data_IF_653987348661
#
_entry.id   IF_653987348661
#
_cell.length_a   1.000
_cell.length_b   1.000
_cell.length_c   1.000
_cell.angle_alpha   90.00
_cell.angle_beta   90.00
_cell.angle_gamma   90.00
#
_symmetry.space_group_name_H-M   'P 1'
#
loop_
_entity.id
_entity.type
_entity.pdbx_description
1 polymer ?
#
# COMPACT_ATOMS: atom_id res chain seq x y z
N UNK A 1 -42.50 -19.77 -15.50
CA UNK A 1 -42.65 -19.18 -16.75
C UNK A 1 -41.37 -17.90 -16.95
N UNK A 2 -41.24 -17.70 -17.96
CA UNK A 2 -40.76 -16.23 -18.30
C UNK A 2 -41.55 -15.09 -18.22
N UNK A 3 -41.58 -13.95 -18.10
CA UNK A 3 -42.06 -12.77 -18.24
C UNK A 3 -41.47 -12.33 -19.14
N UNK A 4 -42.14 -11.74 -20.29
CA UNK A 4 -41.12 -11.03 -21.07
C UNK A 4 -41.60 -9.32 -21.10
N UNK A 5 -40.57 -8.37 -20.98
CA UNK A 5 -40.75 -7.01 -20.70
C UNK A 5 -40.32 -6.04 -22.02
N UNK A 6 -41.39 -5.11 -22.27
CA UNK A 6 -41.13 -4.57 -23.94
C UNK A 6 -41.38 -3.11 -22.98
N UNK A 7 -39.73 -2.05 -23.03
CA UNK A 7 -39.66 -0.81 -22.95
C UNK A 7 -40.82 -0.28 -23.98
N UNK A 8 -41.49 1.07 -23.89
CA UNK A 8 -42.13 1.57 -24.86
C UNK A 8 -41.35 2.64 -25.33
N UNK A 9 -40.99 3.24 -26.34
CA UNK A 9 -39.89 3.67 -27.65
C UNK A 9 -40.01 5.30 -26.67
N UNK A 10 -40.94 5.87 -26.46
CA UNK A 10 -41.25 6.84 -25.49
C UNK A 10 -40.46 7.31 -24.85
N UNK A 11 -40.65 6.20 -23.88
CA UNK A 11 -39.89 6.31 -22.36
C UNK A 11 -38.16 5.85 -22.73
N UNK A 12 -37.84 5.34 -23.70
CA UNK A 12 -36.69 5.14 -23.73
C UNK A 12 -35.93 6.41 -24.36
N UNK A 13 -36.71 6.96 -25.36
CA UNK A 13 -36.33 8.21 -25.84
C UNK A 13 -35.94 9.18 -24.69
N UNK A 14 -37.02 9.61 -23.57
CA UNK A 14 -37.24 10.20 -22.92
C UNK A 14 -35.82 10.05 -21.43
N UNK A 15 -35.16 8.60 -21.91
CA UNK A 15 -34.54 8.25 -21.04
C UNK A 15 -33.37 8.49 -21.19
N UNK A 16 -33.14 8.46 -22.84
CA UNK A 16 -31.79 8.71 -23.54
C UNK A 16 -31.79 10.39 -23.14
N UNK A 17 -32.75 11.40 -23.54
CA UNK A 17 -32.82 12.56 -23.48
C UNK A 17 -32.43 13.33 -22.25
N UNK A 18 -32.87 12.75 -21.08
CA UNK A 18 -32.82 12.98 -19.86
C UNK A 18 -30.77 12.77 -19.85
N UNK A 19 -30.43 11.53 -20.13
CA UNK A 19 -29.17 10.97 -19.68
C UNK A 19 -27.74 12.41 -20.90
N UNK A 20 -28.19 12.38 -21.79
CA UNK A 20 -27.63 13.08 -22.29
C UNK A 20 -27.32 14.95 -21.81
N UNK A 21 -28.30 15.27 -21.35
CA UNK A 21 -28.85 16.45 -20.66
C UNK A 21 -28.17 15.86 -19.11
N UNK A 22 -28.17 15.54 -18.20
CA UNK A 22 -27.62 15.30 -17.22
C UNK A 22 -26.19 15.38 -17.28
N UNK A 23 -25.22 16.65 -16.11
CA UNK A 23 -23.81 16.66 -16.43
C UNK A 23 -23.39 15.43 -15.48
N UNK A 24 -24.18 14.80 -15.07
CA UNK A 24 -23.59 13.08 -14.04
C UNK A 24 -24.34 12.19 -15.21
N UNK A 25 -24.74 12.08 -16.31
CA UNK A 25 -25.24 11.21 -17.06
C UNK A 25 -25.63 10.04 -16.28
N UNK A 26 -26.86 10.13 -15.47
CA UNK A 26 -27.44 9.66 -14.83
C UNK A 26 -26.80 8.73 -13.96
N UNK A 27 -25.49 8.86 -13.31
CA UNK A 27 -25.20 8.46 -12.26
C UNK A 27 -25.99 9.37 -11.02
N UNK A 28 -26.14 8.35 -10.11
CA UNK A 28 -27.42 8.84 -9.02
C UNK A 28 -26.09 8.95 -8.02
N UNK A 29 -26.21 10.44 -7.25
CA UNK A 29 -24.92 10.69 -6.38
C UNK A 29 -25.66 10.33 -5.02
N UNK A 30 -24.78 9.83 -4.12
CA UNK A 30 -24.79 9.72 -2.84
C UNK A 30 -25.57 10.55 -2.25
N UNK A 31 -26.64 10.22 -1.00
CA UNK A 31 -27.53 10.58 -0.34
C UNK A 31 -26.34 11.54 1.02
N UNK A 32 -25.79 10.72 1.57
CA UNK A 32 -24.45 10.82 2.02
C UNK A 32 -23.34 10.89 1.72
N UNK A 33 -22.85 12.14 0.55
CA UNK A 33 -21.17 12.15 0.50
C UNK A 33 -19.98 11.95 1.81
N UNK A 34 -19.06 10.53 1.62
CA UNK A 34 -17.97 10.10 1.96
C UNK A 34 -16.69 10.65 1.98
N UNK A 35 -15.89 10.59 3.08
CA UNK A 35 -14.46 10.93 2.66
C UNK A 35 -14.31 9.67 2.55
N UNK A 36 -13.48 9.06 1.17
CA UNK A 36 -13.47 7.54 1.19
C UNK A 36 -11.73 7.52 1.08
N UNK A 37 -11.14 7.21 1.52
CA UNK A 37 -9.62 6.68 1.80
C UNK A 37 -9.76 5.09 0.58
N UNK A 38 -8.48 5.11 -0.40
CA UNK A 38 -8.80 3.91 -1.06
C UNK A 38 -6.91 3.54 -1.60
N UNK A 39 -6.62 2.67 -0.86
CA UNK A 39 -4.81 2.03 -0.79
C UNK A 39 -5.39 1.19 -1.66
N UNK A 40 -4.39 1.28 -3.24
CA UNK A 40 -3.97 0.47 -4.08
C UNK A 40 -3.20 0.47 -4.86
N UNK A 41 -2.79 -0.42 -5.47
CA UNK A 41 -1.27 -0.63 -6.54
C UNK A 41 -0.77 -0.82 -5.72
N UNK A 42 0.11 -0.27 -4.41
CA UNK A 42 1.17 -0.56 -3.96
C UNK A 42 2.60 -1.20 -4.23
N UNK A 43 2.68 -1.17 -5.06
CA UNK A 43 4.09 -1.66 -5.87
C UNK A 43 5.45 -1.47 -5.04
N UNK A 44 6.22 -2.55 -5.12
CA UNK A 44 7.53 -2.39 -4.08
C UNK A 44 8.69 -1.28 -5.25
N UNK A 45 8.96 -0.73 -4.24
CA UNK A 45 10.27 -0.12 -5.35
C UNK A 45 11.45 -0.92 -5.68
N UNK A 46 12.05 -0.24 -6.49
CA UNK A 46 12.79 -1.44 -7.36
C UNK A 46 12.63 -2.75 -7.50
N UNK A 47 11.79 -2.85 -7.99
CA UNK A 47 10.77 -4.09 -8.87
C UNK A 47 10.22 -3.69 -10.06
N UNK A 48 9.94 -4.20 -10.88
CA UNK A 48 8.88 -3.67 -11.82
C UNK A 48 7.78 -4.27 -11.30
N UNK A 49 6.18 -3.71 -12.21
CA UNK A 49 5.11 -3.85 -11.99
C UNK A 49 4.69 -5.65 -12.62
N UNK A 50 4.28 -6.47 -11.92
CA UNK A 50 3.85 -7.88 -12.42
C UNK A 50 1.67 -7.39 -11.82
N UNK A 51 1.63 -8.65 -12.94
CA UNK A 51 0.00 -8.84 -13.31
C UNK A 51 -0.63 -8.76 -11.79
N UNK A 52 -0.27 -8.95 -10.44
CA UNK A 52 -0.82 -8.94 -9.48
C UNK A 52 -1.11 -7.35 -8.80
N UNK A 53 -0.14 -6.39 -9.31
CA UNK A 53 -0.03 -5.28 -9.10
C UNK A 53 -1.05 -4.37 -9.98
N UNK A 54 -1.32 -5.13 -11.50
CA UNK A 54 -1.99 -4.50 -12.36
C UNK A 54 -3.40 -4.81 -11.94
N UNK A 55 -3.82 -6.32 -11.41
CA UNK A 55 -5.11 -6.05 -10.25
C UNK A 55 -5.43 -5.08 -9.74
N UNK A 56 -4.66 -4.67 -8.68
CA UNK A 56 -5.07 -4.07 -7.37
C UNK A 56 -4.99 -2.31 -8.17
N UNK A 57 -4.25 -2.25 -9.14
CA UNK A 57 -4.09 -1.08 -9.34
C UNK A 57 -5.15 -0.43 -10.49
N UNK A 58 -5.68 -1.54 -11.13
CA UNK A 58 -7.28 -1.03 -12.57
C UNK A 58 -8.44 -1.18 -11.72
N UNK A 59 -8.77 -2.51 -10.53
CA UNK A 59 -9.63 -2.49 -9.64
C UNK A 59 -9.54 -0.98 -8.53
N UNK A 60 -8.88 -0.85 -8.19
CA UNK A 60 -8.50 0.54 -7.23
C UNK A 60 -9.36 1.43 -7.55
N UNK A 61 -8.53 1.76 -9.04
CA UNK A 61 -8.91 2.89 -9.94
C UNK A 61 -10.17 2.91 -10.48
N UNK A 62 -11.00 1.92 -10.53
CA UNK A 62 -12.38 1.86 -11.09
C UNK A 62 -13.08 2.20 -9.65
N UNK A 63 -12.59 1.69 -8.66
CA UNK A 63 -13.56 2.14 -7.02
C UNK A 63 -13.74 3.88 -7.24
N UNK A 64 -12.17 4.60 -7.28
CA UNK A 64 -11.93 5.89 -7.31
C UNK A 64 -12.33 6.71 -8.15
N UNK A 65 -12.98 6.28 -9.65
CA UNK A 65 -13.64 6.59 -10.34
C UNK A 65 -14.56 6.77 -10.38
N UNK A 66 -15.92 5.68 -9.57
CA UNK A 66 -17.48 5.19 -9.76
C UNK A 66 -17.59 6.31 -8.25
N UNK A 67 -16.69 6.00 -6.86
CA UNK A 67 -17.19 6.93 -6.33
C UNK A 67 -17.30 8.30 -6.32
N UNK A 68 -16.00 8.98 -7.13
CA UNK A 68 -15.91 10.19 -6.99
C UNK A 68 -16.93 10.53 -8.14
N UNK A 69 -17.30 9.40 -8.69
CA UNK A 69 -18.91 9.87 -10.01
C UNK A 69 -20.42 10.11 -9.24
N UNK A 70 -19.83 9.10 -7.92
CA UNK A 70 -21.38 9.23 -7.06
C UNK A 70 -21.06 10.48 -6.24
N UNK A 71 -20.26 10.94 -6.21
CA UNK A 71 -20.19 12.60 -5.37
C UNK A 71 -19.52 12.42 -4.00
N UNK A 72 -19.00 11.45 -3.80
CA UNK A 72 -17.74 11.18 -2.65
C UNK A 72 -16.45 11.74 -2.60
N UNK A 73 -15.37 12.44 -1.56
CA UNK A 73 -14.40 12.74 -1.63
C UNK A 73 -13.39 11.51 -1.22
N UNK A 74 -12.62 11.23 -2.92
CA UNK A 74 -12.03 9.84 -2.81
C UNK A 74 -10.67 10.58 -2.79
N UNK A 75 -9.63 9.52 -1.65
CA UNK A 75 -8.40 10.37 -1.71
C UNK A 75 -7.37 9.16 -1.76
N UNK A 76 -7.10 9.07 -3.20
CA UNK A 76 -6.46 7.26 -3.65
C UNK A 76 -4.70 7.65 -3.09
N UNK A 77 -4.69 6.07 -2.23
CA UNK A 77 -3.49 6.40 -1.73
C UNK A 77 -2.58 5.00 -2.42
N UNK A 78 -1.23 5.09 -3.16
CA UNK A 78 0.02 4.57 -3.37
C UNK A 78 0.65 4.02 -2.53
N UNK A 79 0.27 3.04 -1.71
CA UNK A 79 1.10 2.60 -0.15
C UNK A 79 2.55 2.19 -0.65
N UNK A 80 3.11 2.32 -1.66
CA UNK A 80 4.44 2.04 -2.04
C UNK A 80 5.65 1.20 -1.22
N UNK A 81 5.99 0.51 -1.65
CA UNK A 81 6.86 -0.38 -0.38
C UNK A 81 8.63 0.37 -0.47
N UNK A 82 8.57 1.28 -0.12
CA UNK A 82 9.50 2.05 -0.10
C UNK A 82 10.55 1.87 0.83
N UNK A 83 10.44 1.04 2.06
CA UNK A 83 11.49 0.89 3.01
C UNK A 83 12.04 -0.30 3.84
N UNK A 84 12.99 -0.20 4.40
CA UNK A 84 12.99 -1.58 5.24
C UNK A 84 14.57 -2.45 4.66
N UNK A 85 14.69 -3.59 4.79
CA UNK A 85 16.14 -4.08 4.86
C UNK A 85 16.85 -4.34 3.18
N UNK A 86 15.48 -4.27 2.40
CA UNK A 86 15.52 -4.33 1.01
C UNK A 86 16.23 -3.06 -0.11
N UNK A 87 16.33 -2.43 0.50
CA UNK A 87 17.19 -1.25 0.73
C UNK A 87 18.58 -0.85 1.33
N UNK A 88 18.61 -1.61 2.35
CA UNK A 88 20.13 -1.72 3.31
C UNK A 88 20.77 -2.59 2.17
N UNK A 89 20.63 -3.36 1.36
CA UNK A 89 21.36 -4.23 0.59
C UNK A 89 21.50 -3.56 -0.57
N UNK A 90 20.49 -3.11 -1.39
CA UNK A 90 20.25 -2.22 -2.51
C UNK A 90 21.49 -1.11 -1.90
N UNK A 91 21.26 -0.28 -1.43
CA UNK A 91 22.31 0.52 -1.59
C UNK A 91 23.93 0.26 -0.91
N UNK A 92 23.79 -0.48 0.15
CA UNK A 92 25.00 -1.11 0.58
C UNK A 92 25.81 -2.15 -0.72
N UNK A 93 25.38 -2.18 -1.90
CA UNK A 93 25.57 -3.35 -2.83
C UNK A 93 26.60 -1.70 -3.53
N UNK A 94 25.13 -0.66 -4.17
CA UNK A 94 25.59 0.21 -4.71
C UNK A 94 26.82 1.23 -4.20
N UNK A 95 27.06 1.11 -3.20
CA UNK A 95 28.33 1.69 -2.46
C UNK A 95 29.67 0.95 -2.61
N UNK A 96 29.03 -0.40 -2.18
CA UNK A 96 30.31 -1.51 -2.46
C UNK A 96 31.20 -1.46 -4.01
N UNK A 97 30.54 -1.31 -4.53
CA UNK A 97 30.47 -1.56 -5.85
C UNK A 97 30.68 -0.17 -6.55
N UNK A 98 31.04 1.00 -6.13
CA UNK A 98 30.93 2.45 -6.62
C UNK A 98 30.29 2.37 -7.53
N UNK A 99 28.95 2.03 -7.61
CA UNK A 99 28.10 2.44 -9.13
C UNK A 99 27.58 3.83 -9.00
N UNK A 100 27.17 4.64 -9.82
CA UNK A 100 26.58 5.40 -10.42
C UNK A 100 25.01 5.14 -10.10
N UNK A 101 23.81 5.40 -9.30
CA UNK A 101 22.74 4.85 -9.05
C UNK A 101 21.53 6.16 -10.30
N UNK A 102 22.51 6.79 -10.68
CA UNK A 102 21.86 7.81 -11.95
C UNK A 102 21.94 7.43 -13.09
N UNK A 103 22.63 5.99 -13.14
CA UNK A 103 23.09 5.86 -14.68
C UNK A 103 22.01 4.71 -15.16
N UNK A 104 21.29 4.30 -14.29
CA UNK A 104 20.18 2.95 -13.80
C UNK A 104 18.92 3.65 -14.49
N UNK A 105 18.26 2.95 -15.11
CA UNK A 105 16.89 2.81 -15.17
C UNK A 105 16.01 1.49 -14.61
N UNK A 106 14.86 1.54 -13.98
CA UNK A 106 14.28 0.16 -13.42
C UNK A 106 14.26 -1.06 -13.96
N UNK A 107 14.87 -1.51 -15.27
CA UNK A 107 15.07 -2.71 -15.54
C UNK A 107 16.61 -3.15 -14.91
N UNK A 108 17.54 -1.84 -14.85
CA UNK A 108 18.81 -1.89 -13.83
C UNK A 108 18.67 -2.07 -12.50
N UNK A 109 17.82 -1.31 -12.01
CA UNK A 109 17.30 -1.17 -10.86
C UNK A 109 17.27 -2.80 -10.09
N UNK A 110 16.38 -3.18 -11.06
CA UNK A 110 15.59 -4.71 -10.91
C UNK A 110 16.70 -5.54 -11.21
N UNK A 111 17.75 -5.80 -11.79
CA UNK A 111 18.52 -6.34 -11.80
C UNK A 111 19.95 -6.45 -10.72
N UNK A 112 19.96 -4.54 -10.02
CA UNK A 112 20.95 -4.50 -9.21
C UNK A 112 19.82 -5.78 -7.49
N UNK A 113 18.58 -5.14 -7.99
CA UNK A 113 17.58 -5.99 -6.63
C UNK A 113 18.25 -7.19 -6.45
N UNK A 114 18.15 -8.14 -7.39
CA UNK A 114 18.77 -9.43 -8.07
C UNK A 114 19.96 -9.92 -7.17
N UNK A 115 21.14 -8.66 -7.65
CA UNK A 115 22.51 -9.31 -7.69
C UNK A 115 22.93 -8.98 -5.97
N UNK A 116 22.70 -7.41 -5.62
CA UNK A 116 22.29 -7.54 -4.03
C UNK A 116 21.78 -8.51 -2.94
N UNK A 117 20.74 -9.04 -3.42
CA UNK A 117 20.00 -10.23 -2.79
C UNK A 117 20.80 -11.35 -2.75
N UNK A 118 21.64 -11.87 -4.11
CA UNK A 118 22.40 -13.06 -3.95
C UNK A 118 23.64 -12.75 -2.73
N UNK A 119 23.96 -11.49 -2.97
CA UNK A 119 25.37 -11.25 -2.07
C UNK A 119 24.71 -11.34 -0.70
N UNK A 120 23.69 -10.49 -0.17
CA UNK A 120 22.98 -10.79 0.92
C UNK A 120 23.10 -11.83 1.49
N UNK A 121 22.46 -12.90 0.69
CA UNK A 121 22.15 -14.13 0.93
C UNK A 121 23.23 -15.27 1.34
N UNK A 122 24.47 -14.82 0.22
CA UNK A 122 25.67 -15.57 0.26
C UNK A 122 26.85 -15.02 1.05
N UNK A 123 26.73 -14.09 1.97
CA UNK A 123 27.93 -13.27 2.45
C UNK A 123 27.55 -12.74 3.51
N UNK A 124 27.67 -13.81 4.69
CA UNK A 124 27.03 -12.67 6.47
C UNK A 124 27.94 -11.76 6.33
N UNK A 125 28.95 -11.43 6.26
CA UNK A 125 29.37 -10.02 6.24
C UNK A 125 28.65 -8.73 5.45
N UNK A 126 28.77 -9.01 4.12
CA UNK A 126 28.13 -8.15 3.30
C UNK A 126 26.45 -7.97 4.43
N UNK A 127 25.79 -8.89 4.31
CA UNK A 127 24.18 -9.08 5.10
C UNK A 127 24.75 -7.82 6.59
N UNK A 128 25.50 -8.28 7.40
CA UNK A 128 25.53 -7.41 8.25
C UNK A 128 25.70 -5.63 7.54
N UNK A 129 26.76 -5.50 6.96
CA UNK A 129 26.76 -3.84 6.36
C UNK A 129 25.55 -3.76 5.98
N UNK A 130 24.98 -4.30 5.16
CA UNK A 130 23.35 -3.83 4.77
C UNK A 130 22.25 -3.67 6.07
N UNK A 131 22.35 -4.54 7.02
CA UNK A 131 21.45 -4.38 8.31
C UNK A 131 22.01 -2.73 8.77
N UNK A 132 23.00 -2.72 8.73
CA UNK A 132 24.12 -1.59 9.16
C UNK A 132 23.52 -0.17 8.22
N UNK A 133 24.07 -0.39 7.25
CA UNK A 133 22.94 0.76 5.92
C UNK A 133 21.63 1.06 6.66
N UNK A 134 20.62 0.33 6.72
CA UNK A 134 19.39 0.22 7.16
C UNK A 134 19.10 1.55 8.01
N UNK A 135 20.49 1.36 9.52
CA UNK A 135 20.50 2.45 10.42
C UNK A 135 20.68 3.54 9.75
N UNK A 136 21.65 3.57 9.26
CA UNK A 136 21.90 5.12 8.59
C UNK A 136 20.99 5.65 7.64
N UNK A 137 20.20 4.76 7.09
CA UNK A 137 19.11 5.51 6.22
C UNK A 137 18.22 5.90 7.45
N UNK A 138 17.89 5.66 8.23
CA UNK A 138 16.87 5.90 9.27
C UNK A 138 17.52 7.38 10.46
N UNK A 139 18.78 6.90 10.12
CA UNK A 139 19.64 8.13 11.25
C UNK A 139 19.65 9.25 10.16
N UNK A 140 19.47 9.01 8.90
CA UNK A 140 19.68 10.55 8.15
C UNK A 140 20.74 11.02 7.31
N UNK A 141 21.50 10.02 6.82
CA UNK A 141 22.56 9.70 6.85
C UNK A 141 22.74 10.65 5.04
N UNK A 142 23.67 11.10 4.26
CA UNK A 142 22.92 12.09 3.59
C UNK A 142 23.38 10.99 2.38
N UNK A 143 24.43 10.53 2.37
CA UNK A 143 25.00 9.75 1.02
C UNK A 143 23.16 8.54 1.09
N UNK A 144 23.11 8.02 1.66
CA UNK A 144 22.23 7.16 1.78
C UNK A 144 20.81 7.09 1.47
N UNK A 145 20.85 8.72 1.98
CA UNK A 145 19.48 8.95 1.47
C UNK A 145 19.40 9.44 0.32
N UNK A 146 20.55 10.08 -0.31
CA UNK A 146 20.38 10.77 -1.94
C UNK A 146 20.16 9.13 -2.79
N UNK A 147 20.59 8.24 -2.23
CA UNK A 147 20.94 6.99 -3.12
C UNK A 147 19.51 6.31 -3.29
N UNK A 148 18.52 6.59 -2.20
CA UNK A 148 17.75 5.76 -1.68
C UNK A 148 16.81 6.74 -2.43
N UNK A 149 16.26 7.94 -2.47
CA UNK A 149 15.76 9.10 -3.02
C UNK A 149 16.00 9.55 -4.65
N UNK A 150 16.62 8.72 -5.44
CA UNK A 150 17.05 8.25 -6.68
C UNK A 150 16.46 7.00 -7.06
N UNK A 151 17.02 5.91 -5.94
CA UNK A 151 16.35 4.30 -6.40
C UNK A 151 14.74 4.28 -6.58
N UNK A 152 14.00 5.62 -5.68
CA UNK A 152 12.32 5.94 -5.52
C UNK A 152 12.08 6.34 -6.35
N UNK A 153 12.62 7.71 -7.11
CA UNK A 153 12.61 8.51 -8.32
C UNK A 153 12.29 7.29 -9.88
N UNK A 154 13.43 6.78 -10.12
CA UNK A 154 13.50 5.97 -11.07
C UNK A 154 12.28 4.84 -10.84
N UNK A 155 12.14 4.16 -9.66
CA UNK A 155 11.07 3.37 -9.82
C UNK A 155 9.60 3.81 -9.74
N UNK A 156 9.11 5.53 -9.64
CA UNK A 156 7.95 5.88 -9.64
C UNK A 156 7.62 6.66 -11.19
N UNK A 157 8.56 6.83 -11.68
CA UNK A 157 8.92 7.10 -13.64
C UNK A 157 8.13 5.93 -13.87
N UNK A 158 8.52 4.53 -13.78
CA UNK A 158 8.52 3.21 -14.48
C UNK A 158 7.12 2.70 -13.77
N UNK A 159 7.17 3.10 -12.91
CA UNK A 159 5.04 2.90 -12.53
C UNK A 159 3.83 4.32 -13.04
N UNK A 160 4.70 5.56 -12.99
CA UNK A 160 3.69 6.04 -14.05
C UNK A 160 3.55 5.93 -15.07
N UNK A 161 4.41 5.67 -15.93
CA UNK A 161 4.94 5.10 -17.46
C UNK A 161 3.72 4.24 -17.38
N UNK A 162 3.66 3.09 -16.39
CA UNK A 162 2.33 2.17 -16.51
C UNK A 162 0.49 2.50 -16.20
N UNK A 163 0.84 3.27 -15.70
CA UNK A 163 -0.55 4.30 -14.57
C UNK A 163 -0.89 5.07 -16.01
N UNK A 164 -0.03 5.75 -16.96
CA UNK A 164 -0.25 6.49 -17.86
C UNK A 164 -0.92 5.41 -19.05
N UNK A 165 0.02 4.14 -19.47
CA UNK A 165 -0.41 3.58 -20.73
C UNK A 165 -1.92 2.93 -20.31
N UNK A 166 -2.54 2.67 -18.44
CA UNK A 166 -3.42 1.69 -18.65
C UNK A 166 -4.70 3.02 -18.15
N UNK A 167 -4.29 4.56 -18.32
CA UNK A 167 -4.97 5.70 -17.96
C UNK A 167 -5.62 5.72 -16.78
N UNK A 168 -4.54 5.18 -15.92
CA UNK A 168 -4.89 5.11 -14.59
C UNK A 168 -4.84 6.75 -13.60
N UNK A 169 -5.39 6.93 -12.63
CA UNK A 169 -5.43 8.30 -12.08
C UNK A 169 -4.64 8.39 -10.79
N UNK A 170 -3.86 7.57 -10.58
CA UNK A 170 -2.57 7.75 -9.34
C UNK A 170 -1.53 8.90 -10.22
N UNK A 171 -0.98 9.78 -8.96
CA UNK A 171 0.02 10.54 -9.36
C UNK A 171 0.81 10.36 -8.16
N UNK A 172 2.00 11.37 -8.39
CA UNK A 172 3.17 11.24 -7.51
C UNK A 172 2.50 11.78 -5.91
N UNK A 173 1.19 12.76 -6.10
CA UNK A 173 0.43 13.37 -4.96
C UNK A 173 0.02 12.29 -3.58
N UNK A 174 -0.25 10.84 -5.22
CA UNK A 174 -1.24 9.91 -4.08
C UNK A 174 -0.24 9.11 -3.24
N UNK A 175 1.23 9.28 -3.38
CA UNK A 175 2.17 8.15 -2.58
C UNK A 175 2.02 8.40 -1.91
N UNK A 176 2.30 7.05 -0.90
CA UNK A 176 1.99 7.37 0.64
C UNK A 176 2.86 6.30 0.91
N UNK A 177 4.17 6.33 1.24
CA UNK A 177 5.06 4.74 1.24
C UNK A 177 5.00 4.59 2.65
N UNK A 178 5.90 3.43 2.61
CA UNK A 178 5.53 2.60 3.81
C UNK A 178 6.73 3.83 5.05
N UNK A 179 7.70 4.82 4.27
CA UNK A 179 8.84 5.39 4.78
C UNK A 179 7.92 6.64 5.50
N UNK A 180 6.94 7.28 5.04
CA UNK A 180 5.87 8.65 5.21
C UNK A 180 5.57 7.92 6.40
N UNK A 181 5.41 6.70 7.26
CA UNK A 181 4.98 6.90 8.24
C UNK A 181 6.38 6.44 9.70
N UNK A 182 7.51 6.14 9.36
CA UNK A 182 8.45 6.33 10.59
C UNK A 182 8.48 6.98 11.33
N UNK A 183 7.67 8.65 11.48
CA UNK A 183 7.65 9.49 12.07
C UNK A 183 7.05 9.31 13.45
N UNK A 184 5.93 8.62 13.01
CA UNK A 184 4.53 8.13 13.72
C UNK A 184 4.88 6.65 14.50
N UNK A 185 5.61 5.88 14.25
CA UNK A 185 6.19 4.67 14.31
C UNK A 185 6.27 4.17 16.04
N UNK A 186 6.99 5.36 16.53
CA UNK A 186 7.32 5.05 17.70
C UNK A 186 6.40 5.68 18.78
N UNK A 187 5.57 6.56 18.25
CA UNK A 187 4.15 6.80 19.05
C UNK A 187 2.92 6.20 19.01
N UNK A 188 2.79 5.32 17.83
CA UNK A 188 1.91 4.08 17.67
C UNK A 188 2.25 2.96 18.88
N UNK A 189 3.94 2.59 18.66
CA UNK A 189 3.90 1.31 19.90
C UNK A 189 3.95 1.99 21.30
N UNK A 190 4.22 2.90 21.48
CA UNK A 190 4.16 3.88 22.94
C UNK A 190 2.39 3.79 23.28
N UNK A 191 1.48 4.16 22.72
CA UNK A 191 0.59 4.04 22.54
C UNK A 191 0.02 2.70 22.81
N UNK A 192 0.25 1.68 22.43
CA UNK A 192 -0.11 0.74 21.79
C UNK A 192 0.52 0.00 23.63
N UNK A 193 1.85 0.03 24.27
CA UNK A 193 2.10 -0.30 25.56
C UNK A 193 1.73 0.63 26.80
N UNK A 194 1.31 2.01 26.59
CA UNK A 194 0.59 2.60 27.61
C UNK A 194 -0.95 2.17 27.65
N UNK A 195 -1.61 1.69 26.86
CA UNK A 195 -2.56 0.93 26.59
C UNK A 195 -2.79 -0.70 27.04
N UNK A 196 -1.51 -0.76 27.41
CA UNK A 196 -1.47 -2.47 27.96
C UNK A 196 -1.98 -3.43 26.46
N UNK A 197 -1.70 -2.60 25.55
CA UNK A 197 -2.22 -3.76 24.01
C UNK A 197 -0.95 -4.96 23.74
N UNK A 198 0.34 -3.97 23.80
CA UNK A 198 1.32 -4.28 23.32
C UNK A 198 2.30 -4.58 24.76
N UNK A 199 2.62 -6.03 24.70
CA UNK A 199 3.64 -7.02 25.74
C UNK A 199 4.66 -7.19 25.16
N UNK A 200 5.44 -7.76 25.83
CA UNK A 200 6.75 -7.94 25.94
C UNK A 200 6.75 -10.02 25.03
N UNK A 201 7.19 -10.09 24.25
CA UNK A 201 7.18 -11.82 24.47
C UNK A 201 8.66 -11.83 23.41
N UNK A 202 9.27 -12.88 23.92
CA UNK A 202 10.58 -13.59 23.55
C UNK A 202 11.45 -12.25 23.10
N UNK A 203 11.12 -10.69 23.30
CA UNK A 203 12.09 -9.46 22.98
C UNK A 203 11.57 -9.24 22.38
N UNK A 204 10.35 -8.79 21.09
CA UNK A 204 9.90 -8.57 20.88
C UNK A 204 8.42 -7.73 21.50
N UNK A 205 7.91 -6.65 20.97
CA UNK A 205 7.07 -6.09 21.54
C UNK A 205 5.80 -6.73 20.66
N UNK A 206 4.48 -7.07 20.94
CA UNK A 206 3.75 -8.22 20.56
C UNK A 206 2.41 -7.64 21.14
N UNK A 207 1.41 -7.82 20.45
CA UNK A 207 -0.26 -7.43 20.26
C UNK A 207 -0.61 -9.01 20.29
N UNK A 208 -1.57 -9.57 20.91
CA UNK A 208 -2.33 -10.49 20.89
C UNK A 208 -3.48 -10.25 20.63
N UNK A 209 -4.33 -10.56 19.07
CA UNK A 209 -5.78 -10.63 18.82
C UNK A 209 -6.41 -11.57 19.32
N UNK A 210 -7.74 -11.25 20.15
CA UNK A 210 -8.51 -12.72 20.18
C UNK A 210 -8.45 -13.47 19.22
N UNK A 211 -8.56 -14.98 19.33
CA UNK A 211 -9.02 -15.58 17.89
C UNK A 211 -7.88 -16.09 17.20
N UNK A 212 -6.70 -15.03 17.00
CA UNK A 212 -5.95 -15.40 16.95
C UNK A 212 -4.50 -16.74 17.18
N UNK A 213 -4.08 -16.95 16.23
CA UNK A 213 -3.02 -18.28 16.47
C UNK A 213 -2.05 -17.57 16.56
N UNK A 214 -1.19 -16.39 16.04
CA UNK A 214 -0.15 -15.32 15.80
C UNK A 214 -0.13 -14.24 16.55
N UNK A 215 0.94 -13.92 16.93
CA UNK A 215 0.57 -12.37 17.87
C UNK A 215 1.31 -11.31 16.89
N UNK A 216 0.67 -10.19 16.55
CA UNK A 216 1.10 -9.35 15.29
C UNK A 216 2.68 -8.61 16.21
N UNK A 217 3.30 -8.62 15.36
CA UNK A 217 4.47 -7.54 15.85
C UNK A 217 4.68 -6.66 15.62
N UNK A 218 4.82 -5.26 16.84
CA UNK A 218 4.93 -4.11 16.51
C UNK A 218 6.21 -3.49 16.03
N UNK A 219 6.89 -4.25 17.31
CA UNK A 219 8.26 -3.65 17.47
C UNK A 219 9.28 -5.25 17.09
N UNK A 220 9.95 -5.24 16.55
CA UNK A 220 11.50 -6.60 16.36
C UNK A 220 12.56 -6.65 17.22
N UNK A 221 12.45 -7.70 17.90
CA UNK A 221 14.08 -7.93 19.27
C UNK A 221 14.71 -6.57 18.41
N UNK A 222 15.59 -6.81 17.30
CA UNK A 222 16.19 -5.70 16.85
C UNK A 222 16.10 -4.28 17.02
N UNK A 223 15.21 -3.85 17.39
CA UNK A 223 14.35 -2.83 17.76
C UNK A 223 13.90 -2.12 16.69
N UNK A 224 13.98 -2.56 16.04
CA UNK A 224 13.14 -2.42 14.05
C UNK A 224 11.58 -2.83 14.00
N UNK A 225 10.96 -1.48 13.88
CA UNK A 225 9.46 -1.71 13.66
C UNK A 225 9.08 -2.85 12.76
N UNK A 226 7.70 -3.56 13.22
CA UNK A 226 7.34 -4.25 11.93
C UNK A 226 6.33 -3.34 10.61
N UNK A 227 5.77 -4.39 9.86
CA UNK A 227 5.11 -3.91 9.18
C UNK A 227 3.68 -3.26 9.57
N UNK A 228 3.17 -4.80 10.71
CA UNK A 228 2.33 -4.42 11.16
C UNK A 228 1.80 -2.84 12.37
N UNK A 229 2.99 -2.45 12.68
CA UNK A 229 3.10 -0.98 13.40
C UNK A 229 2.99 0.11 12.07
N UNK A 230 3.46 -0.15 11.02
CA UNK A 230 3.28 0.87 9.66
C UNK A 230 1.82 0.80 9.44
N UNK A 231 0.91 -0.55 9.25
CA UNK A 231 -0.17 -0.86 8.79
C UNK A 231 -1.35 -0.02 9.88
N UNK A 232 -1.15 -0.29 11.09
CA UNK A 232 -1.63 1.04 12.45
C UNK A 232 -1.67 2.44 11.95
N UNK A 233 -0.45 2.47 11.70
CA UNK A 233 -0.11 3.76 11.36
C UNK A 233 -0.73 4.84 10.01
N UNK A 234 -0.50 3.75 9.66
CA UNK A 234 -1.34 4.36 8.31
C UNK A 234 -3.06 4.54 8.81
N UNK A 235 -3.70 3.05 9.05
CA UNK A 235 -5.30 3.38 9.45
C UNK A 235 -5.42 4.99 10.53
N UNK A 236 -4.49 5.06 11.61
CA UNK A 236 -4.47 6.19 12.50
C UNK A 236 -4.30 7.62 11.83
N UNK A 237 -3.40 7.78 10.89
CA UNK A 237 -2.73 8.63 9.92
C UNK A 237 -4.32 8.99 8.49
N UNK A 238 -4.95 8.28 8.26
CA UNK A 238 -6.30 7.89 7.07
C UNK A 238 -7.62 8.37 8.25
N UNK A 239 -7.80 8.11 9.35
CA UNK A 239 -8.51 8.22 10.41
C UNK A 239 -8.17 10.12 11.05
N UNK A 240 -7.35 9.81 11.64
CA UNK A 240 -7.17 11.25 12.40
C UNK A 240 -6.24 12.69 11.87
N UNK A 241 -5.66 12.59 10.83
CA UNK A 241 -5.10 13.05 9.56
C UNK A 241 -6.07 13.17 8.03
N UNK A 242 -6.53 13.02 7.59
CA UNK A 242 -7.27 12.68 6.17
C UNK A 242 -8.63 12.78 7.13
N UNK A 243 -9.44 12.54 7.65
CA UNK A 243 -10.44 12.33 8.41
C UNK A 243 -11.37 11.50 7.02
N UNK A 244 -10.89 10.38 7.33
CA UNK A 244 -11.63 9.17 6.24
C UNK A 244 -12.87 8.94 7.20
N UNK A 245 -14.33 8.60 6.27
CA UNK A 245 -15.37 7.97 6.77
C UNK A 245 -15.22 6.55 6.46
N UNK A 246 -14.71 6.34 5.43
CA UNK A 246 -14.52 4.75 4.77
C UNK A 246 -12.78 4.83 4.10
N UNK A 247 -12.16 3.55 4.69
CA UNK A 247 -11.01 2.69 4.52
C UNK A 247 -11.17 1.95 3.72
N UNK A 248 -10.73 1.71 2.13
CA UNK A 248 -11.10 0.50 1.06
C UNK A 248 -9.39 0.19 1.21
N UNK A 249 -8.96 -1.03 1.53
CA UNK A 249 -8.15 -2.00 0.65
C UNK A 249 -8.40 -2.69 -0.36
N UNK A 250 -7.77 -2.11 -1.61
CA UNK A 250 -7.65 -3.08 -2.97
C UNK A 250 -5.99 -4.03 -2.82
N UNK A 251 -6.42 -4.97 -2.38
CA UNK A 251 -5.17 -5.94 -2.23
C UNK A 251 -5.84 -7.51 -2.75
N UNK A 252 -4.65 -8.79 -2.71
CA UNK A 252 -4.99 -9.51 -3.34
C UNK A 252 -5.69 -10.79 -2.43
N UNK A 253 -6.78 -11.61 -2.48
CA UNK A 253 -7.30 -12.49 -1.22
C UNK A 253 -6.94 -12.87 -0.60
N UNK A 254 -5.68 -13.43 -0.57
CA UNK A 254 -4.39 -13.88 0.81
C UNK A 254 -4.42 -12.95 1.38
N UNK A 255 -4.28 -12.08 1.21
CA UNK A 255 -3.77 -10.91 2.65
C UNK A 255 -5.09 -10.83 3.67
N UNK A 256 -6.67 -11.50 3.30
CA UNK A 256 -7.50 -11.06 3.78
C UNK A 256 -7.61 -11.38 5.22
N UNK A 257 -6.76 -12.56 5.72
CA UNK A 257 -6.54 -12.63 7.56
C UNK A 257 -5.67 -11.54 8.01
N UNK A 258 -4.54 -11.48 7.38
CA UNK A 258 -3.90 -9.98 7.51
C UNK A 258 -4.83 -9.18 7.64
N UNK A 259 -5.97 -8.06 7.11
CA UNK A 259 -6.70 -7.05 7.39
C UNK A 259 -7.59 -7.73 8.46
N UNK A 260 -7.85 -8.60 8.49
CA UNK A 260 -9.43 -8.84 9.52
C UNK A 260 -8.09 -8.81 10.96
N UNK A 261 -7.06 -9.14 11.17
CA UNK A 261 -6.49 -9.12 12.64
C UNK A 261 -5.73 -7.79 12.29
N UNK A 262 -5.54 -7.09 11.61
CA UNK A 262 -5.20 -5.23 11.39
C UNK A 262 -6.55 -4.71 12.10
N UNK A 263 -7.64 -4.79 11.36
CA UNK A 263 -8.63 -3.81 11.74
C UNK A 263 -9.23 -4.39 13.03
N UNK A 264 -9.18 -5.38 13.48
CA UNK A 264 -9.30 -5.79 14.92
C UNK A 264 -8.56 -5.20 15.85
N UNK A 265 -6.87 -5.03 15.61
CA UNK A 265 -6.11 -4.47 16.38
C UNK A 265 -6.48 -2.56 16.28
N UNK A 266 -6.59 -2.33 15.15
CA UNK A 266 -7.02 -0.56 15.40
C UNK A 266 -8.19 -0.16 15.47
N UNK A 267 -9.40 -1.39 16.08
CA UNK A 267 -10.04 -0.98 16.83
C UNK A 267 -10.13 -1.01 18.65
N UNK A 268 -9.22 -1.89 18.82
CA UNK A 268 -8.97 -2.19 20.00
C UNK A 268 -7.67 -0.65 20.53
N UNK A 269 -6.92 -0.76 19.59
CA UNK A 269 -6.40 0.62 19.80
C UNK A 269 -7.09 2.16 20.01
N UNK A 270 -8.19 2.12 19.29
CA UNK A 270 -9.14 3.25 18.64
C UNK A 270 -8.92 3.78 18.11
N UNK A 271 -7.32 3.39 17.41
CA UNK A 271 -7.13 3.84 16.03
C UNK A 271 -7.87 3.97 14.47
N UNK A 272 -8.98 3.17 14.74
CA UNK A 272 -9.87 2.76 14.14
C UNK A 272 -11.51 2.64 15.04
N UNK A 273 -12.53 4.07 14.89
CA UNK A 273 -13.39 4.14 15.49
C UNK A 273 -14.43 3.56 14.97
N UNK A 274 -15.71 3.25 15.51
CA UNK A 274 -16.93 2.08 15.26
C UNK A 274 -17.33 3.27 14.53
N UNK A 275 -17.48 4.44 13.91
CA UNK A 275 -17.78 5.09 13.08
C UNK A 275 -17.52 5.39 11.63
N UNK A 276 -16.22 5.06 11.39
CA UNK A 276 -15.04 4.59 10.52
C UNK A 276 -15.49 3.16 10.07
N UNK A 277 -15.68 2.64 8.49
CA UNK A 277 -15.61 1.92 7.80
C UNK A 277 -14.16 1.67 7.27
N UNK A 278 -13.65 0.40 7.88
CA UNK A 278 -12.38 -0.37 7.10
C UNK A 278 -12.88 -1.74 6.54
N UNK A 279 -12.60 -1.65 5.52
CA UNK A 279 -12.68 -3.11 4.45
C UNK A 279 -11.92 -3.30 3.46
N UNK A 280 -11.45 -4.61 3.12
CA UNK A 280 -10.64 -5.33 2.24
C UNK A 280 -11.49 -6.12 0.95
N UNK A 281 -11.21 -5.25 0.04
CA UNK A 281 -11.71 -5.71 -0.77
C UNK A 281 -10.57 -6.46 -1.79
N UNK A 282 -10.82 -7.91 -1.40
CA UNK A 282 -9.82 -8.86 -1.75
C UNK A 282 -10.05 -9.59 -3.43
N UNK A 283 -9.47 -9.60 -4.34
CA UNK A 283 -9.24 -10.24 -5.83
C UNK A 283 -9.06 -11.65 -5.54
N UNK A 284 -8.95 -12.37 -6.65
CA UNK A 284 -8.48 -14.15 -6.69
C UNK A 284 -7.20 -13.48 -7.55
N UNK A 285 -6.28 -14.66 -6.88
CA UNK A 285 -5.29 -15.20 -7.77
C UNK A 285 -5.82 -15.35 -9.20
N UNK A 286 -4.31 -14.59 -10.53
CA UNK A 286 -4.85 -15.19 -11.68
C UNK A 286 -4.04 -16.42 -11.69
N UNK A 287 -5.23 -17.55 -12.20
CA UNK A 287 -4.06 -18.90 -12.34
C UNK A 287 -3.17 -18.54 -14.14
N UNK A 288 -1.90 -18.29 -13.85
CA UNK A 288 -1.42 -17.97 -15.68
C UNK A 288 -1.73 -19.89 -15.77
N UNK A 289 -1.22 -19.91 -17.51
CA UNK A 289 -0.65 -20.83 -17.84
C UNK A 289 0.35 -21.75 -16.67
N UNK A 290 0.38 -23.00 -16.00
CA UNK A 290 1.45 -23.25 -15.72
C UNK A 290 2.34 -23.68 -16.09
N UNK A 291 3.75 -22.81 -15.65
CA UNK A 291 5.08 -22.95 -16.11
C UNK A 291 5.28 -23.99 -16.14
N UNK A 292 5.13 -25.47 -17.31
CA UNK A 292 5.49 -26.43 -17.31
C UNK A 292 7.74 -25.84 -16.68
N UNK A 293 7.40 -27.10 -16.14
CA UNK A 293 8.66 -27.27 -15.44
C UNK A 293 10.03 -27.93 -16.30
#
# INVERSE_FOLDING_TARGET
GFINLRLRTDVLARVASDLVTDPNAGIAQAEKPERVVIDYSAPNVAKQMHVGHLRSTIIGDCFNRVLSAQGHTVIPQNHIGDWGTQFGMLIEYIVEKRMDVEDFDLSGVEQLYQDSKKTFDADPQFADRARRRVVKLQGGDAETLRIWRTLIDISLEGFNATYARLSVLLTDEDVAGESSYNDDLPRVVDELVADGLAVEDNGALCVFVEGQDAPMIVRKRDGGFGYDATDLAAIRRRVGKLKADRIIYVTDVRQSHHFEVLFQLARMAVFLPDDVEAEHVGYGMGVGPAAES
#
